data_IF_342011597366
#
_entry.id   IF_342011597366
#
_cell.length_a   1.000
_cell.length_b   1.000
_cell.length_c   1.000
_cell.angle_alpha   90.00
_cell.angle_beta   90.00
_cell.angle_gamma   90.00
#
_symmetry.space_group_name_H-M   'P 1'
#
loop_
_entity.id
_entity.type
_entity.pdbx_description
1 polymer ?
#
# COMPACT_ATOMS: atom_id res chain seq x y z
N UNK A 1 27.92 -17.02 41.18
CA UNK A 1 28.57 -16.54 39.88
C UNK A 1 27.33 -16.35 38.42
N UNK A 2 26.51 -15.91 38.53
CA UNK A 2 25.00 -15.59 37.27
C UNK A 2 26.14 -15.37 36.04
N UNK A 3 25.59 -16.36 35.06
CA UNK A 3 26.15 -16.33 33.66
C UNK A 3 24.50 -16.06 32.82
N UNK A 4 24.40 -14.80 32.58
CA UNK A 4 23.72 -14.19 32.00
C UNK A 4 22.84 -15.07 30.57
N UNK A 5 21.50 -14.81 30.35
CA UNK A 5 20.88 -15.24 29.33
C UNK A 5 21.15 -14.95 28.30
N UNK A 6 21.36 -15.09 26.83
CA UNK A 6 21.29 -13.99 25.16
C UNK A 6 20.06 -13.96 25.10
N UNK A 7 19.18 -12.83 25.37
CA UNK A 7 18.21 -12.39 24.73
C UNK A 7 17.93 -11.99 23.14
N UNK A 8 18.28 -12.96 22.29
CA UNK A 8 18.12 -12.94 21.01
C UNK A 8 16.67 -12.11 20.33
N UNK A 9 15.93 -11.08 20.65
CA UNK A 9 15.02 -10.24 19.61
C UNK A 9 15.97 -9.20 18.57
N UNK A 10 16.54 -10.58 17.57
CA UNK A 10 16.53 -8.90 16.32
C UNK A 10 15.51 -9.03 15.78
N UNK A 11 14.65 -8.26 16.45
CA UNK A 11 13.60 -7.45 15.15
C UNK A 11 14.46 -6.46 14.45
N UNK A 12 14.89 -6.60 13.17
CA UNK A 12 14.99 -5.55 12.04
C UNK A 12 14.22 -5.18 11.80
N UNK A 13 14.26 -3.29 12.11
CA UNK A 13 13.21 -2.71 11.74
C UNK A 13 13.97 -2.38 10.42
N UNK A 14 13.47 -3.18 9.47
CA UNK A 14 13.65 -2.28 8.12
C UNK A 14 12.81 -0.99 8.04
N UNK A 15 13.95 -0.02 7.48
CA UNK A 15 13.75 1.44 7.36
C UNK A 15 12.75 1.18 6.55
N UNK A 16 11.57 2.23 6.74
CA UNK A 16 10.21 2.18 5.68
C UNK A 16 10.97 3.38 4.69
N UNK A 17 10.23 3.50 3.65
CA UNK A 17 10.31 5.14 2.82
C UNK A 17 9.52 5.26 2.45
N UNK A 18 9.06 6.93 2.58
CA UNK A 18 8.06 7.36 1.92
C UNK A 18 8.03 7.26 0.38
N UNK A 19 6.93 6.75 -0.36
CA UNK A 19 6.56 6.93 -1.66
C UNK A 19 7.20 8.80 -2.14
N UNK A 20 7.73 8.73 -3.66
CA UNK A 20 7.46 9.89 -4.47
C UNK A 20 5.95 10.83 -4.88
N UNK A 21 5.74 12.07 -5.05
CA UNK A 21 4.68 12.54 -5.62
C UNK A 21 3.71 12.31 -6.46
N UNK A 22 2.75 11.61 -6.98
CA UNK A 22 2.22 12.57 -5.76
C UNK A 22 1.34 12.27 -4.41
N UNK A 23 1.93 10.79 -4.22
CA UNK A 23 2.00 9.72 -3.11
C UNK A 23 2.63 9.65 -1.94
N UNK A 24 2.98 11.08 -1.62
CA UNK A 24 3.80 11.26 -0.63
C UNK A 24 3.23 12.78 0.59
N UNK A 25 1.84 12.75 0.65
CA UNK A 25 1.23 13.59 1.70
C UNK A 25 0.78 13.21 2.73
N UNK A 26 1.10 13.60 3.95
CA UNK A 26 0.66 12.48 5.09
C UNK A 26 -0.04 13.07 5.72
N UNK A 27 -1.11 13.92 5.10
CA UNK A 27 -2.34 13.87 5.40
C UNK A 27 -3.88 13.19 5.00
N UNK A 28 -3.72 12.31 4.67
CA UNK A 28 -4.74 11.06 3.79
C UNK A 28 -4.77 10.11 5.31
N UNK A 29 -5.96 9.30 4.47
CA UNK A 29 -6.57 8.35 5.46
C UNK A 29 -6.32 6.92 5.65
N UNK A 30 -5.39 6.52 4.22
CA UNK A 30 -4.63 5.75 3.98
C UNK A 30 -3.11 5.36 3.40
N UNK A 31 -2.33 4.09 4.23
CA UNK A 31 -1.18 4.10 3.22
C UNK A 31 -1.00 2.55 3.51
N UNK A 32 -0.82 2.99 1.84
CA UNK A 32 -0.30 1.65 1.53
C UNK A 32 0.90 0.92 1.60
N UNK A 33 1.51 -0.01 2.19
CA UNK A 33 2.96 -0.31 2.83
C UNK A 33 3.59 -1.45 1.27
N UNK A 34 4.34 -1.72 1.10
CA UNK A 34 4.66 -2.34 -0.19
C UNK A 34 5.85 -3.22 0.21
N UNK A 35 6.02 -4.45 -0.07
CA UNK A 35 6.80 -5.70 0.29
C UNK A 35 8.52 -5.45 -0.13
N UNK A 36 8.68 -4.01 -0.92
CA UNK A 36 9.90 -3.50 -0.65
C UNK A 36 10.22 -2.13 0.32
N UNK A 37 9.57 -2.28 1.13
CA UNK A 37 9.20 -1.07 2.19
C UNK A 37 9.04 0.03 1.57
N UNK A 38 7.93 0.55 0.29
CA UNK A 38 7.82 1.99 0.41
C UNK A 38 6.24 1.76 0.58
N UNK A 39 5.85 3.32 1.19
CA UNK A 39 4.44 3.83 1.47
C UNK A 39 3.97 4.76 1.21
N UNK A 40 3.54 4.16 0.38
CA UNK A 40 2.04 5.22 -0.89
C UNK A 40 0.78 6.05 0.19
N UNK A 41 0.85 7.25 0.19
CA UNK A 41 -0.05 7.94 1.16
C UNK A 41 -1.35 7.83 -0.15
N UNK A 42 -2.79 7.29 0.52
CA UNK A 42 -3.83 7.42 -0.53
C UNK A 42 -4.86 7.86 0.01
N UNK A 43 -6.12 8.39 -0.09
CA UNK A 43 -7.18 8.63 -0.07
C UNK A 43 -7.91 7.15 0.07
N UNK A 44 -8.54 6.23 0.98
CA UNK A 44 -9.33 5.32 1.18
C UNK A 44 -10.67 5.45 0.36
N UNK A 45 -11.38 6.30 0.32
CA UNK A 45 -12.49 6.81 -0.89
C UNK A 45 -12.10 6.82 -2.57
N UNK A 46 -10.88 7.17 -3.04
CA UNK A 46 -10.41 7.05 -4.21
C UNK A 46 -10.41 5.76 -4.22
N UNK A 47 -9.61 4.75 -3.72
CA UNK A 47 -9.71 2.99 -3.64
C UNK A 47 -10.66 2.43 -3.67
N UNK A 48 -11.25 2.70 -2.86
CA UNK A 48 -12.57 1.67 -2.56
C UNK A 48 -14.00 1.99 -3.95
N UNK A 49 -13.78 3.29 -4.55
CA UNK A 49 -13.92 4.01 -5.52
C UNK A 49 -13.44 3.23 -7.19
N UNK A 50 -12.42 2.84 -7.08
CA UNK A 50 -11.88 2.36 -7.98
C UNK A 50 -11.46 1.00 -8.22
N UNK A 51 -11.40 -0.26 -6.89
CA UNK A 51 -11.64 -1.44 -6.55
C UNK A 51 -12.41 -2.03 -5.79
N UNK A 52 -13.72 -2.40 -6.15
CA UNK A 52 -14.35 -3.63 -4.99
C UNK A 52 -13.88 -4.26 -4.39
N UNK A 53 -12.81 -4.79 -4.58
CA UNK A 53 -11.97 -5.36 -3.44
C UNK A 53 -11.31 -4.96 -2.39
N UNK A 54 -10.98 -3.52 -2.50
CA UNK A 54 -10.66 -2.67 -1.69
C UNK A 54 -11.85 -2.64 -0.91
N UNK A 55 -13.18 -1.96 -1.44
CA UNK A 55 -14.98 -1.38 -0.62
C UNK A 55 -15.29 -2.82 0.04
N UNK A 56 -14.84 -3.99 -0.45
CA UNK A 56 -15.77 -4.84 0.22
C UNK A 56 -14.42 -5.29 1.91
N UNK A 57 -13.30 -5.08 1.45
CA UNK A 57 -12.47 -5.25 2.67
C UNK A 57 -12.66 -4.69 3.36
N UNK A 58 -12.85 -3.13 3.50
CA UNK A 58 -13.11 -2.18 4.27
C UNK A 58 -14.59 -1.50 4.97
N UNK A 59 -15.22 -2.68 4.17
CA UNK A 59 -16.56 -2.45 4.38
C UNK A 59 -16.59 -4.09 5.91
N UNK A 60 -15.92 -4.52 5.56
CA UNK A 60 -15.66 -6.04 6.89
C UNK A 60 -15.21 -5.36 8.20
N UNK A 61 -14.29 -4.06 7.53
CA UNK A 61 -13.72 -3.38 9.19
C UNK A 61 -14.70 -2.71 9.59
N UNK A 62 -14.91 -3.27 11.09
CA UNK A 62 -16.20 -3.02 11.67
C UNK A 62 -16.74 -1.34 12.10
N UNK A 63 -17.58 -0.86 12.13
CA UNK A 63 -17.70 0.99 12.01
C UNK A 63 -16.65 1.32 13.50
N UNK A 64 -16.68 0.85 14.31
CA UNK A 64 -15.49 1.20 15.09
C UNK A 64 -14.41 1.63 15.18
N UNK A 65 -13.58 1.06 13.57
CA UNK A 65 -12.66 1.62 12.87
C UNK A 65 -12.87 2.30 11.98
N UNK A 66 -13.65 2.85 11.67
CA UNK A 66 -14.28 3.99 10.28
C UNK A 66 -14.61 5.59 11.44
N UNK A 67 -14.61 5.17 12.47
CA UNK A 67 -15.25 6.18 13.20
C UNK A 67 -14.19 7.01 14.13
N UNK A 68 -13.27 6.27 14.24
CA UNK A 68 -11.84 6.60 15.12
C UNK A 68 -11.27 7.42 14.71
N UNK A 69 -10.99 9.18 15.00
CA UNK A 69 -10.42 10.29 14.61
C UNK A 69 -8.63 9.93 15.04
N UNK A 70 -8.57 8.49 14.48
CA UNK A 70 -6.96 8.00 14.80
C UNK A 70 -6.85 7.28 13.63
N UNK A 71 -5.35 6.51 13.50
CA UNK A 71 -4.25 6.93 13.11
C UNK A 71 -4.69 6.62 11.38
N UNK A 72 -3.73 6.69 10.28
CA UNK A 72 -3.87 6.56 9.05
C UNK A 72 -3.69 5.24 9.21
N UNK A 73 -5.08 4.17 8.12
CA UNK A 73 -4.40 2.85 8.22
C UNK A 73 -3.30 2.46 7.19
N UNK A 74 -2.93 1.18 7.71
CA UNK A 74 -1.66 0.62 6.74
C UNK A 74 -2.03 -0.39 6.40
N UNK A 75 -1.81 -0.20 4.85
CA UNK A 75 -2.30 -2.08 4.23
C UNK A 75 -1.09 -2.55 4.10
N UNK A 76 -0.55 -3.39 4.29
CA UNK A 76 0.52 -4.46 3.92
C UNK A 76 0.04 -5.17 2.38
N UNK A 77 0.95 -5.03 1.32
CA UNK A 77 0.42 -5.48 0.02
C UNK A 77 2.15 -6.22 -0.29
N UNK A 78 1.58 -7.17 -1.12
CA UNK A 78 2.90 -8.96 -1.74
C UNK A 78 3.50 -7.78 -2.39
N UNK A 79 2.85 -7.17 -3.34
CA UNK A 79 3.50 -6.28 -4.69
C UNK A 79 4.49 -5.23 -4.41
N UNK A 80 5.69 -5.21 -5.33
CA UNK A 80 6.63 -4.04 -4.93
C UNK A 80 5.78 -3.04 -5.39
N UNK A 81 6.72 -1.53 -4.69
CA UNK A 81 6.14 -0.45 -5.28
C UNK A 81 6.21 0.27 -6.46
N UNK A 82 6.84 -0.25 -7.54
CA UNK A 82 6.89 0.00 -9.18
C UNK A 82 5.54 -0.74 -9.29
N UNK A 83 4.66 -1.29 -8.85
CA UNK A 83 3.40 -2.09 -9.49
C UNK A 83 2.53 -1.12 -8.61
N UNK A 84 2.90 -0.93 -7.64
CA UNK A 84 1.61 -0.01 -6.80
C UNK A 84 1.66 1.51 -7.51
N UNK A 85 3.03 1.94 -7.97
CA UNK A 85 2.92 3.68 -8.49
C UNK A 85 2.18 3.22 -9.61
N UNK A 86 1.80 1.84 -10.33
CA UNK A 86 1.66 1.82 -12.05
C UNK A 86 -0.26 1.78 -11.15
N UNK A 87 -0.59 1.10 -9.94
CA UNK A 87 -1.90 0.85 -9.81
C UNK A 87 -2.67 1.90 -9.80
N UNK A 88 -2.14 2.86 -8.65
CA UNK A 88 -2.38 4.20 -7.81
C UNK A 88 -2.34 4.88 -9.19
N UNK A 89 -1.78 5.55 -10.22
CA UNK A 89 -1.98 6.20 -11.23
C UNK A 89 -2.84 6.13 -12.45
N UNK A 90 -3.28 4.95 -12.52
CA UNK A 90 -4.46 4.22 -13.27
C UNK A 90 -5.46 4.66 -12.35
N UNK A 91 -5.78 3.95 -11.29
CA UNK A 91 -6.99 4.58 -10.03
C UNK A 91 -7.26 6.33 -10.16
N UNK A 92 -6.25 6.94 -10.16
CA UNK A 92 -5.89 8.60 -9.80
C UNK A 92 -5.84 8.86 -11.55
N UNK A 93 -6.18 8.11 -12.56
CA UNK A 93 -6.15 9.01 -13.80
C UNK A 93 -4.91 10.06 -14.12
N UNK A 94 -3.80 9.68 -13.52
CA UNK A 94 -2.56 10.47 -13.90
C UNK A 94 -1.56 9.85 -15.27
N UNK A 95 -0.92 10.27 -15.39
CA UNK A 95 0.38 10.11 -16.59
C UNK A 95 0.88 9.35 -15.81
N UNK A 96 1.50 7.76 -16.34
CA UNK A 96 2.80 7.03 -15.94
C UNK A 96 4.05 7.93 -15.75
N UNK A 97 4.73 7.93 -15.19
CA UNK A 97 5.88 8.96 -14.65
C UNK A 97 7.35 8.21 -15.75
N UNK A 98 7.17 6.79 -16.46
CA UNK A 98 7.95 6.22 -17.04
C UNK A 98 7.23 5.24 -18.00
N UNK A 99 7.91 4.72 -19.32
CA UNK A 99 7.23 3.94 -19.82
C UNK A 99 7.09 2.36 -19.06
N UNK A 100 5.78 1.39 -19.22
CA UNK A 100 6.01 0.16 -18.61
C UNK A 100 6.74 -0.96 -19.36
N UNK A 101 8.07 -1.63 -18.52
CA UNK A 101 8.68 -2.45 -18.68
C UNK A 101 8.44 -3.88 -19.24
N UNK A 102 8.75 -4.65 -19.97
CA UNK A 102 7.79 -5.45 -20.52
C UNK A 102 7.68 -6.76 -19.14
N UNK A 103 8.77 -6.78 -18.69
CA UNK A 103 9.28 -7.59 -17.64
C UNK A 103 7.92 -7.02 -16.23
N UNK A 104 7.54 -6.22 -16.41
CA UNK A 104 6.33 -5.55 -14.79
C UNK A 104 4.82 -5.71 -15.64
N UNK A 105 4.81 -5.94 -17.29
CA UNK A 105 3.68 -5.90 -17.51
C UNK A 105 2.38 -7.20 -17.28
N UNK A 106 3.63 -8.60 -17.08
CA UNK A 106 2.11 -9.39 -16.37
C UNK A 106 2.33 -9.58 -14.63
N UNK A 107 3.18 -9.03 -13.98
CA UNK A 107 3.24 -9.07 -12.48
C UNK A 107 2.19 -7.49 -12.17
N UNK A 108 2.07 -6.79 -13.19
CA UNK A 108 0.64 -5.74 -13.03
C UNK A 108 -0.48 -6.17 -13.54
N UNK A 109 -0.64 -6.73 -14.28
CA UNK A 109 -2.17 -7.19 -14.52
C UNK A 109 -2.51 -7.68 -13.48
N UNK A 110 -1.72 -9.21 -13.14
CA UNK A 110 -2.23 -9.99 -12.14
C UNK A 110 -2.86 -8.84 -10.76
N UNK A 111 -1.49 -8.21 -10.56
CA UNK A 111 -2.12 -7.16 -9.35
C UNK A 111 -3.33 -6.79 -9.72
N UNK A 112 -3.89 -6.22 -10.69
CA UNK A 112 -4.51 -5.35 -11.02
C UNK A 112 -5.79 -6.41 -11.09
N UNK A 113 -5.73 -7.48 -11.74
CA UNK A 113 -7.05 -8.56 -11.36
C UNK A 113 -7.08 -8.85 -9.88
N UNK A 114 -6.15 -9.36 -9.35
CA UNK A 114 -5.67 -9.50 -7.59
C UNK A 114 -7.00 -8.23 -6.53
N UNK A 115 -6.42 -6.72 -7.04
CA UNK A 115 -6.99 -5.57 -7.01
C UNK A 115 -8.46 -5.37 -7.18
N UNK A 116 -8.79 -5.83 -8.37
CA UNK A 116 -10.02 -5.47 -9.21
C UNK A 116 -9.71 -4.42 -9.67
N UNK A 117 -9.30 -3.70 -9.80
CA UNK A 117 -8.92 -2.66 -10.73
C UNK A 117 -9.32 -2.57 -12.04
N UNK A 118 -9.69 -1.92 -12.57
CA UNK A 118 -9.35 -1.85 -13.95
C UNK A 118 -8.50 -1.48 -14.85
N UNK A 119 -8.29 -2.01 -15.68
CA UNK A 119 -6.81 -1.67 -16.38
C UNK A 119 -7.04 -1.00 -18.00
#
# INVERSE_FOLDING_TARGET
>A
MEKTIPNDSGSSDTATTLASAPFNNPHTDLTIHTSDNIEFCVENLILCGASPFFANMFSLLSPASVKSSTPVEVIDVSEPSVIWDRLLRITYALPPPTPIAYDQLWPLFEAAQKYDIPG
#
